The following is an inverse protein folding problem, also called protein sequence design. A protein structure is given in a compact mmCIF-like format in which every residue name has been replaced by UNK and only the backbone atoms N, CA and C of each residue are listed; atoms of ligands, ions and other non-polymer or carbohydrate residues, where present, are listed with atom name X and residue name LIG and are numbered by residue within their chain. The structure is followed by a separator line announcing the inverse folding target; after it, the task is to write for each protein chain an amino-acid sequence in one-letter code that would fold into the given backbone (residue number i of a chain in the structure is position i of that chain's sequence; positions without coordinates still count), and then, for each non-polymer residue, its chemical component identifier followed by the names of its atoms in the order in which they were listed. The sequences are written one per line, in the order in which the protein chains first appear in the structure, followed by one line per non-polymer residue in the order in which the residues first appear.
data_IF_440885454079
#
_entry.id   IF_440885454079
#
_cell.length_a   1.000
_cell.length_b   1.000
_cell.length_c   1.000
_cell.angle_alpha   90.00
_cell.angle_beta   90.00
_cell.angle_gamma   90.00
#
_symmetry.space_group_name_H-M   'P 1'
#
loop_
_entity.id
_entity.type
_entity.pdbx_description
1 polymer ?
#
# COMPACT_ATOMS: atom_id res chain seq x y z
N UNK A 1 -0.02 -19.78 12.47
CA UNK A 1 -0.58 -18.81 13.63
C UNK A 1 -1.36 -19.59 14.74
N UNK A 2 -2.52 -20.25 14.06
CA UNK A 2 -4.28 -21.04 14.38
C UNK A 2 -3.65 -22.24 15.54
N UNK A 3 -1.93 -22.85 15.70
CA UNK A 3 -2.08 -23.84 16.58
C UNK A 3 -1.07 -22.98 17.21
N UNK A 4 -0.47 -22.05 17.38
CA UNK A 4 0.49 -21.24 18.17
C UNK A 4 -0.18 -20.25 19.49
N UNK A 5 -1.14 -20.16 19.53
CA UNK A 5 -1.96 -18.87 20.11
C UNK A 5 -3.02 -19.98 21.39
N UNK A 6 -3.35 -21.33 20.55
CA UNK A 6 -4.75 -21.93 21.01
C UNK A 6 -5.85 -21.77 20.60
N UNK A 7 -5.81 -21.15 19.81
CA UNK A 7 -7.10 -19.94 19.33
C UNK A 7 -7.94 -20.73 18.32
N UNK A 8 -7.61 -22.61 18.36
CA UNK A 8 -8.85 -23.28 16.73
C UNK A 8 -10.37 -23.16 17.37
N UNK A 9 -10.69 -23.30 18.39
CA UNK A 9 -11.96 -23.18 18.11
C UNK A 9 -12.44 -21.94 18.02
N UNK A 10 -11.75 -20.86 18.23
CA UNK A 10 -12.73 -19.63 17.65
C UNK A 10 -12.75 -18.87 16.22
N UNK A 11 -11.04 -19.89 15.75
CA UNK A 11 -10.97 -19.81 14.08
C UNK A 11 -11.75 -20.60 13.68
N UNK A 12 -12.33 -21.65 13.56
CA UNK A 12 -13.26 -22.43 12.83
C UNK A 12 -14.56 -21.58 12.86
N UNK A 13 -14.92 -21.17 14.41
CA UNK A 13 -16.41 -20.18 14.07
C UNK A 13 -16.07 -19.03 13.61
N UNK A 14 -14.98 -18.54 12.97
CA UNK A 14 -14.66 -17.64 12.13
C UNK A 14 -14.77 -18.03 10.91
N UNK A 15 -13.98 -19.32 10.47
CA UNK A 15 -14.29 -19.47 9.19
C UNK A 15 -15.39 -20.18 8.97
N UNK A 16 -16.27 -20.40 9.73
CA UNK A 16 -18.12 -21.04 9.56
C UNK A 16 -18.77 -19.74 9.31
N UNK A 17 -18.28 -18.65 10.12
CA UNK A 17 -19.01 -17.30 10.08
C UNK A 17 -18.36 -16.78 8.73
N UNK A 18 -17.31 -16.61 8.38
CA UNK A 18 -16.76 -16.34 6.81
C UNK A 18 -17.86 -16.95 5.70
N UNK A 19 -17.63 -18.66 5.64
CA UNK A 19 -18.01 -18.98 4.79
C UNK A 19 -20.07 -18.92 4.18
N UNK A 20 -20.38 -18.13 5.20
CA UNK A 20 -21.86 -17.44 5.48
C UNK A 20 -21.70 -16.84 3.80
N UNK A 21 -21.17 -16.34 3.77
CA UNK A 21 -20.63 -14.51 2.83
C UNK A 21 -19.89 -14.92 1.55
N UNK A 22 -20.16 -14.08 0.35
CA UNK A 22 -19.58 -15.07 -0.92
C UNK A 22 -18.11 -13.89 -0.77
N UNK A 23 -17.25 -14.98 -1.50
CA UNK A 23 -15.72 -14.27 -1.68
C UNK A 23 -15.97 -12.99 -2.00
N UNK A 24 -16.12 -12.03 -1.44
CA UNK A 24 -15.64 -10.89 -2.59
C UNK A 24 -13.90 -10.03 -2.55
N UNK A 25 -14.05 -9.91 -3.66
CA UNK A 25 -12.68 -9.57 -4.20
C UNK A 25 -12.20 -8.14 -3.80
N UNK A 26 -11.14 -7.43 -2.83
CA UNK A 26 -10.92 -6.70 -2.63
C UNK A 26 -9.54 -6.35 -2.74
N UNK A 27 -8.70 -5.05 -3.07
CA UNK A 27 -7.42 -4.60 -3.27
C UNK A 27 -7.10 -4.11 -2.09
N UNK A 28 -6.02 -5.05 -1.38
CA UNK A 28 -4.85 -4.80 -0.49
C UNK A 28 -4.13 -5.69 -0.35
N UNK A 29 -3.09 -5.04 1.20
CA UNK A 29 -1.84 -5.73 1.56
C UNK A 29 -2.09 -7.37 1.62
N UNK A 30 -3.38 -7.49 1.96
CA UNK A 30 -3.81 -8.57 2.22
C UNK A 30 -3.74 -9.79 1.16
N UNK A 31 -3.42 -9.71 -0.02
CA UNK A 31 -3.50 -10.35 -1.36
C UNK A 31 -1.95 -10.99 -1.28
N UNK A 32 -1.16 -9.88 -0.64
CA UNK A 32 -0.07 -10.63 -0.40
C UNK A 32 0.64 -11.42 0.55
N UNK A 33 -0.06 -11.09 1.68
CA UNK A 33 -0.29 -11.96 3.15
C UNK A 33 -1.23 -13.55 2.59
N UNK A 34 -1.68 -13.31 1.84
CA UNK A 34 -2.53 -14.79 1.04
C UNK A 34 -2.72 -15.49 0.23
N UNK A 35 -0.99 -14.71 -0.58
CA UNK A 35 -0.06 -15.39 -2.05
C UNK A 35 -1.48 -15.13 -2.91
N UNK A 36 -2.71 -14.29 -2.88
CA UNK A 36 -3.33 -14.70 -4.04
C UNK A 36 -3.11 -13.52 -4.90
N UNK A 37 -3.80 -14.00 -6.45
CA UNK A 37 -3.35 -12.87 -7.69
C UNK A 37 -3.81 -11.64 -6.95
N UNK A 38 -3.06 -10.26 -7.88
CA UNK A 38 -3.15 -9.07 -7.98
C UNK A 38 -3.84 -8.74 -8.87
N UNK A 39 -4.89 -8.19 -9.08
CA UNK A 39 -5.89 -7.84 -9.71
C UNK A 39 -4.94 -6.80 -10.51
N UNK A 40 -5.32 -6.16 -11.45
CA UNK A 40 -4.54 -5.28 -12.43
C UNK A 40 -5.53 -5.07 -13.97
N UNK A 41 -5.57 -3.43 -14.18
CA UNK A 41 -5.51 -2.64 -13.65
C UNK A 41 -6.25 -2.28 -11.93
N UNK A 42 -5.63 -1.39 -11.27
CA UNK A 42 -6.02 -1.09 -10.15
C UNK A 42 -7.88 -0.37 -10.23
N UNK A 43 -8.75 -1.09 -9.87
CA UNK A 43 -9.98 -0.09 -9.45
C UNK A 43 -10.56 0.25 -8.59
N UNK A 44 -11.17 1.44 -8.33
CA UNK A 44 -11.92 1.54 -6.93
C UNK A 44 -12.52 0.71 -6.53
N UNK A 45 -13.06 0.71 -4.96
CA UNK A 45 -13.16 -0.17 -4.18
C UNK A 45 -14.76 0.72 -3.13
N UNK A 46 -15.80 -0.11 -2.91
CA UNK A 46 -16.83 0.28 -2.07
C UNK A 46 -17.11 -0.82 -0.90
N UNK A 47 -17.53 -0.20 0.51
CA UNK A 47 -17.68 -0.56 1.38
C UNK A 47 -19.60 -0.96 1.12
N UNK A 48 -20.09 -1.99 1.15
CA UNK A 48 -21.39 -2.67 0.79
C UNK A 48 -22.18 -3.64 2.15
N UNK A 49 -23.49 -2.95 2.16
CA UNK A 49 -23.57 -3.50 3.57
C UNK A 49 -23.78 -5.20 3.02
N UNK A 50 -24.04 -5.98 3.45
CA UNK A 50 -24.11 -7.67 2.91
C UNK A 50 -25.34 -7.69 3.83
N UNK A 51 -25.48 -7.67 4.94
CA UNK A 51 -25.89 -8.84 6.21
C UNK A 51 -25.92 -7.53 7.76
N UNK A 52 -26.98 -7.88 8.37
CA UNK A 52 -26.86 -7.15 9.91
C UNK A 52 -27.73 -8.41 10.95
N UNK A 53 -26.92 -8.78 12.12
CA UNK A 53 -27.55 -9.14 12.68
C UNK A 53 -27.65 -8.18 14.15
N UNK A 54 -28.95 -9.15 14.97
CA UNK A 54 -29.13 -8.09 16.43
C UNK A 54 -28.18 -9.37 17.26
N UNK A 55 -27.18 -8.55 18.20
CA UNK A 55 -26.82 -9.12 19.24
C UNK A 55 -27.28 -8.54 20.61
N UNK A 56 -27.95 -9.54 21.40
CA UNK A 56 -28.81 -8.32 22.81
C UNK A 56 -29.76 -7.29 21.58
N UNK A 57 -29.06 -5.99 22.47
CA UNK A 57 -29.85 -4.78 21.98
C UNK A 57 -29.20 -4.15 21.32
N UNK A 58 -28.20 -4.24 20.38
CA UNK A 58 -27.19 -3.71 19.27
C UNK A 58 -27.50 -4.91 17.97
N UNK A 59 -27.74 -3.58 16.62
CA UNK A 59 -27.76 -4.52 15.52
C UNK A 59 -26.04 -3.94 15.10
N UNK A 60 -25.39 -5.32 14.58
CA UNK A 60 -23.99 -5.28 13.87
C UNK A 60 -24.31 -5.42 12.42
N UNK A 61 -23.74 -4.21 11.76
CA UNK A 61 -23.63 -4.44 10.31
C UNK A 61 -22.82 -5.56 10.15
N UNK A 62 -23.14 -6.10 8.78
CA UNK A 62 -21.76 -6.84 8.26
C UNK A 62 -21.83 -6.06 6.75
N UNK A 63 -20.21 -5.38 6.52
CA UNK A 63 -19.75 -5.10 5.51
C UNK A 63 -18.71 -6.00 4.12
N UNK A 64 -18.90 -6.10 3.24
CA UNK A 64 -18.38 -6.25 2.44
C UNK A 64 -17.49 -5.39 1.72
N UNK A 65 -16.11 -5.33 1.23
CA UNK A 65 -15.61 -4.34 0.40
C UNK A 65 -15.24 -4.96 -1.82
N UNK A 66 -16.29 -4.46 -1.79
CA UNK A 66 -16.07 -4.61 -3.72
C UNK A 66 -15.60 -3.85 -4.58
N UNK A 67 -14.76 -4.68 -5.57
CA UNK A 67 -14.31 -3.85 -6.48
C UNK A 67 -15.34 -2.99 -7.65
N UNK A 68 -15.11 -1.77 -7.88
CA UNK A 68 -16.34 -1.36 -8.69
C UNK A 68 -15.32 -1.38 -9.79
N UNK A 69 -16.19 -1.06 -11.15
CA UNK A 69 -15.65 -0.47 -12.31
C UNK A 69 -14.58 0.13 -12.79
N UNK A 70 -14.92 1.11 -11.75
CA UNK A 70 -13.93 2.42 -11.87
C UNK A 70 -12.37 2.50 -11.63
N UNK A 71 -11.63 2.71 -12.83
CA UNK A 71 -10.27 2.87 -12.43
C UNK A 71 -9.79 3.86 -11.16
N UNK A 72 -8.75 3.61 -10.61
CA UNK A 72 -8.26 3.57 -9.12
C UNK A 72 -7.51 4.68 -10.18
N UNK A 73 -7.66 5.83 -10.66
CA UNK A 73 -6.24 6.94 -11.37
C UNK A 73 -5.61 7.74 -10.49
N UNK A 74 -5.86 7.66 -9.63
CA UNK A 74 -4.49 8.54 -8.79
C UNK A 74 -3.64 7.18 -7.72
N UNK A 75 -4.07 6.41 -8.13
CA UNK A 75 -2.98 5.02 -7.22
C UNK A 75 -1.49 5.28 -7.30
N UNK A 76 -0.59 6.00 -8.20
CA UNK A 76 0.55 6.52 -8.08
C UNK A 76 0.89 7.26 -6.55
N UNK A 77 -0.15 8.28 -6.37
CA UNK A 77 0.09 9.10 -5.02
C UNK A 77 0.31 8.03 -3.56
N UNK A 78 -0.19 6.96 -3.75
CA UNK A 78 -0.21 6.07 -2.67
C UNK A 78 1.33 5.39 -2.56
N UNK A 79 1.77 5.04 -1.51
CA UNK A 79 3.25 3.92 -1.64
C UNK A 79 2.96 2.70 -1.66
N UNK A 80 1.39 2.34 -0.67
CA UNK A 80 0.96 0.88 -0.94
C UNK A 80 1.20 0.52 -2.30
N UNK A 81 0.14 0.92 -3.13
CA UNK A 81 -0.38 0.57 -4.13
C UNK A 81 1.36 0.76 -5.22
N UNK A 82 1.47 2.12 -5.45
CA UNK A 82 3.03 1.36 -6.04
C UNK A 82 3.89 -0.04 -5.38
N UNK A 83 3.48 -0.16 -4.18
CA UNK A 83 4.60 -1.38 -4.12
C UNK A 83 3.50 -2.83 -4.27
N UNK A 84 2.45 -2.77 -4.38
CA UNK A 84 1.71 -3.55 -4.58
C UNK A 84 1.58 -3.93 -6.04
N UNK A 85 1.79 -2.89 -7.03
CA UNK A 85 2.36 -3.10 -8.17
C UNK A 85 3.66 -3.76 -8.75
N UNK A 86 4.71 -2.81 -8.01
CA UNK A 86 5.74 -3.98 -8.21
C UNK A 86 5.78 -5.16 -8.05
N UNK A 87 5.16 -5.70 -7.15
CA UNK A 87 5.12 -6.96 -6.95
C UNK A 87 4.44 -7.76 -7.97
N UNK A 88 3.55 -7.39 -8.51
CA UNK A 88 2.48 -7.60 -9.87
C UNK A 88 3.52 -8.10 -11.35
N UNK A 89 4.21 -6.85 -10.85
CA UNK A 89 5.56 -6.58 -12.40
C UNK A 89 5.99 -8.09 -12.09
N UNK A 90 6.93 -7.93 -11.06
CA UNK A 90 7.62 -8.92 -10.70
C UNK A 90 7.66 -10.25 -10.71
N UNK A 91 6.00 -10.85 -10.38
CA UNK A 91 5.65 -11.99 -10.47
C UNK A 91 5.29 -12.37 -11.80
N UNK A 92 5.35 -11.47 -12.80
CA UNK A 92 4.77 -11.64 -14.17
C UNK A 92 6.52 -11.68 -15.48
N UNK A 93 7.54 -11.63 -14.20
CA UNK A 93 9.02 -11.43 -15.11
C UNK A 93 9.33 -9.95 -15.72
N UNK A 94 7.86 -9.08 -15.51
CA UNK A 94 8.60 -7.45 -15.94
C UNK A 94 9.10 -6.84 -15.15
N UNK A 95 10.09 -6.93 -14.82
CA UNK A 95 11.57 -6.55 -13.95
C UNK A 95 11.84 -4.38 -14.29
N UNK A 96 11.82 -4.42 -15.41
CA UNK A 96 12.28 -3.18 -15.51
C UNK A 96 10.64 -2.04 -14.86
N UNK A 97 9.30 -2.65 -15.03
CA UNK A 97 7.86 -2.40 -14.92
C UNK A 97 7.88 -2.26 -13.03
N UNK A 98 8.11 -3.74 -12.58
CA UNK A 98 8.48 -3.48 -11.03
C UNK A 98 9.48 -3.03 -10.53
N UNK A 99 10.33 -2.55 -11.15
CA UNK A 99 11.08 -1.35 -10.65
C UNK A 99 10.76 -0.10 -10.86
N UNK A 100 10.49 0.24 -12.04
CA UNK A 100 9.78 1.33 -11.99
C UNK A 100 8.13 1.94 -11.00
N UNK A 101 7.80 1.05 -10.85
CA UNK A 101 6.45 0.67 -9.48
C UNK A 101 7.46 0.78 -8.21
N UNK A 102 8.08 0.18 -7.89
CA UNK A 102 9.06 0.62 -6.88
C UNK A 102 9.88 1.97 -6.13
N UNK A 103 10.74 2.70 -7.38
CA UNK A 103 10.78 3.40 -7.06
C UNK A 103 9.97 4.87 -7.00
N UNK A 104 8.81 4.38 -7.82
CA UNK A 104 7.96 5.09 -7.93
C UNK A 104 7.35 5.42 -6.12
N UNK A 105 7.03 4.33 -5.34
CA UNK A 105 6.65 3.98 -3.71
C UNK A 105 8.14 4.39 -3.14
N UNK A 106 8.81 4.69 -3.40
CA UNK A 106 9.98 4.64 -2.36
C UNK A 106 10.39 6.20 -2.38
N UNK A 107 10.08 7.07 -4.21
CA UNK A 107 9.82 8.38 -3.97
C UNK A 107 8.69 8.95 -2.98
N UNK A 108 8.09 8.25 -2.44
CA UNK A 108 7.19 9.22 -1.58
C UNK A 108 8.23 9.08 0.00
N UNK A 109 8.74 8.16 0.19
CA UNK A 109 9.81 7.90 1.74
C UNK A 109 10.41 9.41 1.32
N UNK A 110 10.35 10.30 3.09
CA UNK A 110 10.58 11.23 3.83
C UNK A 110 11.54 11.25 4.80
N UNK A 111 12.28 9.85 4.71
CA UNK A 111 13.51 9.63 5.69
C UNK A 111 12.45 9.12 6.79
N UNK A 112 11.46 9.34 7.23
CA UNK A 112 11.01 8.98 8.32
C UNK A 112 9.27 7.70 8.16
N UNK A 113 9.13 8.37 7.02
CA UNK A 113 8.27 7.39 6.29
C UNK A 113 7.56 7.64 5.15
N UNK A 114 6.34 7.00 4.49
CA UNK A 114 5.78 7.82 3.47
C UNK A 114 4.69 8.72 3.46
N UNK A 115 5.43 9.65 3.01
CA UNK A 115 4.18 11.07 2.76
C UNK A 115 3.29 11.29 1.78
N UNK A 116 2.70 10.28 1.72
CA UNK A 116 1.91 9.70 0.26
C UNK A 116 0.07 10.46 0.57
N UNK A 117 0.17 10.24 -0.45
CA UNK A 117 -1.47 10.63 0.08
C UNK A 117 -2.36 10.80 0.95
N UNK A 118 -2.33 9.42 1.55
CA UNK A 118 -2.99 9.21 3.16
C UNK A 118 -2.64 10.10 4.10
N UNK A 119 -0.55 10.14 4.19
CA UNK A 119 -0.12 10.74 5.34
C UNK A 119 -0.25 12.38 4.82
N UNK A 120 -0.64 12.70 3.89
CA UNK A 120 -1.08 14.34 3.58
C UNK A 120 -2.55 14.31 3.58
N UNK A 121 -3.56 13.33 4.17
CA UNK A 121 -5.37 13.71 4.73
C UNK A 121 -5.10 13.61 6.03
N UNK A 122 -3.99 12.46 6.86
CA UNK A 122 -4.15 12.09 8.06
C UNK A 122 -3.40 13.17 8.74
N UNK A 123 -1.99 13.53 8.54
CA UNK A 123 -0.83 13.77 9.45
C UNK A 123 0.13 13.13 9.96
N UNK A 124 -0.39 11.63 9.67
CA UNK A 124 0.27 10.44 10.42
C UNK A 124 0.72 9.04 9.09
N UNK A 125 1.88 8.87 9.80
CA UNK A 125 2.66 7.56 8.84
C UNK A 125 1.86 6.42 9.08
N UNK A 126 1.63 5.45 7.72
CA UNK A 126 0.83 4.17 8.13
C UNK A 126 2.27 3.33 8.53
N UNK A 127 2.14 2.35 9.26
CA UNK A 127 2.96 1.65 9.56
C UNK A 127 3.24 0.61 8.57
N UNK A 128 2.02 0.07 8.83
CA UNK A 128 2.18 -1.29 7.11
C UNK A 128 2.65 -0.72 6.20
N UNK A 129 2.63 0.46 5.85
CA UNK A 129 2.96 1.01 4.67
C UNK A 129 4.75 0.60 4.65
N UNK A 130 5.66 0.53 5.44
CA UNK A 130 6.81 0.39 6.52
C UNK A 130 7.49 -1.09 6.34
N UNK A 131 6.42 -1.75 6.66
CA UNK A 131 6.35 -3.18 6.14
C UNK A 131 6.09 -3.49 5.00
N UNK A 132 5.44 -3.06 4.07
CA UNK A 132 5.31 -3.40 2.96
C UNK A 132 6.21 -2.93 1.89
N UNK A 133 7.27 -2.05 2.02
CA UNK A 133 7.99 -1.23 1.52
C UNK A 133 9.44 -2.18 1.97
N UNK A 134 9.27 -2.72 3.05
CA UNK A 134 10.48 -3.36 4.11
C UNK A 134 10.54 -4.80 2.95
N UNK A 135 9.54 -5.12 3.09
CA UNK A 135 9.04 -6.79 2.27
C UNK A 135 9.16 -6.68 0.52
N UNK A 136 9.13 -5.05 0.41
CA UNK A 136 9.46 -5.64 -1.49
C UNK A 136 10.97 -4.54 -1.77
N UNK A 137 11.30 -4.22 -0.62
CA UNK A 137 12.67 -4.11 -0.87
C UNK A 137 13.52 -5.10 -1.11
N UNK A 138 13.36 -6.67 0.00
CA UNK A 138 13.89 -7.68 0.11
C UNK A 138 13.13 -8.61 -1.13
N UNK A 139 12.13 -8.60 -1.85
CA UNK A 139 11.98 -9.33 -2.65
C UNK A 139 12.56 -8.82 -3.98
N UNK A 140 12.98 -7.58 -4.11
CA UNK A 140 13.53 -6.93 -5.06
C UNK A 140 14.68 -6.72 -5.06
N UNK A 141 15.43 -7.28 -4.07
CA UNK A 141 16.75 -7.39 -3.74
C UNK A 141 17.70 -5.37 -3.63
N UNK A 142 16.70 -4.52 -3.29
CA UNK A 142 17.12 -3.26 -2.67
C UNK A 142 17.76 -3.23 -1.40
N UNK A 143 18.55 -3.96 -0.93
CA UNK A 143 19.51 -4.09 0.18
C UNK A 143 19.71 -2.77 1.20
N UNK A 144 20.37 -1.73 0.24
CA UNK A 144 19.82 -0.31 1.38
C UNK A 144 18.49 0.10 1.92
N UNK A 145 17.61 -0.06 1.02
CA UNK A 145 16.26 -0.25 1.84
C UNK A 145 15.65 -0.66 2.81
N UNK A 146 15.97 -2.22 2.62
CA UNK A 146 15.99 -2.99 4.07
C UNK A 146 16.43 -2.74 5.12
N UNK A 147 17.86 -1.99 5.14
CA UNK A 147 18.17 -2.04 6.59
C UNK A 147 17.41 -0.06 7.12
N UNK A 148 17.25 0.55 6.12
CA UNK A 148 16.44 1.52 6.49
C UNK A 148 15.02 1.52 6.97
N UNK A 149 14.21 0.53 6.53
CA UNK A 149 12.59 0.63 6.44
C UNK A 149 12.46 -0.65 8.03
N UNK A 150 13.95 -1.56 8.35
CA UNK A 150 13.73 -2.26 9.45
C UNK A 150 14.01 -1.28 10.78
N UNK A 151 15.03 -0.55 10.53
CA UNK A 151 14.91 0.87 11.57
C UNK A 151 13.97 1.23 12.14
N UNK A 152 13.29 2.06 10.88
CA UNK A 152 12.02 2.48 10.88
C UNK A 152 11.24 1.53 12.25
N UNK A 153 10.87 0.39 11.79
CA UNK A 153 10.05 0.08 12.08
C UNK A 153 9.93 -0.51 13.83
N UNK A 154 11.49 -0.91 13.97
CA UNK A 154 12.17 -0.80 15.36
C UNK A 154 11.97 0.36 16.55
N UNK A 155 11.56 1.74 15.94
CA UNK A 155 11.70 2.94 16.43
C UNK A 155 10.47 3.55 16.78
N UNK A 156 9.71 2.52 16.15
CA UNK A 156 7.99 3.05 16.44
C UNK A 156 7.19 2.52 17.67
N UNK A 157 7.10 3.14 18.88
CA UNK A 157 6.81 2.92 20.03
C UNK A 157 5.52 4.05 20.51
N UNK A 158 4.62 2.89 20.87
CA UNK A 158 3.85 1.67 21.32
C UNK A 158 4.02 1.20 19.45
N UNK A 159 4.05 0.43 19.41
CA UNK A 159 4.06 -0.39 18.07
C UNK A 159 2.69 -0.46 17.92
N UNK A 160 2.11 0.46 17.01
CA UNK A 160 0.55 0.82 16.46
C UNK A 160 0.52 0.55 15.05
N UNK A 161 -0.86 1.21 14.51
CA UNK A 161 -1.27 1.15 13.01
C UNK A 161 -0.78 2.69 12.78
N UNK A 162 -0.70 3.52 13.08
CA UNK A 162 -0.02 4.39 12.81
C UNK A 162 1.07 5.52 13.43
N UNK A 163 2.05 5.90 13.13
CA UNK A 163 2.99 6.64 14.11
C UNK A 163 3.33 8.13 13.70
N UNK A 164 3.57 9.37 14.59
CA UNK A 164 3.97 10.92 13.96
C UNK A 164 5.44 10.54 13.50
N UNK A 165 5.88 11.42 12.77
CA UNK A 165 7.04 12.22 12.91
C UNK A 165 8.49 11.56 13.74
N UNK A 166 7.91 11.99 15.05
CA UNK A 166 8.81 11.35 16.36
C UNK A 166 9.07 9.96 16.58
N UNK A 167 8.08 9.33 15.92
CA UNK A 167 7.91 7.46 16.27
C UNK A 167 7.44 7.26 17.05
N UNK A 168 6.54 8.48 17.40
CA UNK A 168 5.93 7.87 18.27
C UNK A 168 4.22 6.78 18.18
N UNK A 169 4.07 6.06 18.33
CA UNK A 169 2.92 5.18 17.88
C UNK A 169 1.74 5.62 17.86
N UNK A 170 0.20 5.70 17.47
CA UNK A 170 -0.79 6.26 17.13
C UNK A 170 -2.19 5.12 16.96
N UNK A 171 -2.96 5.40 17.52
CA UNK A 171 -4.13 4.35 17.59
C UNK A 171 -3.90 2.89 17.54
N UNK A 172 -4.86 1.87 18.03
CA UNK A 172 -4.81 0.65 18.31
C UNK A 172 -3.97 -0.06 16.95
N UNK A 173 -3.18 -1.24 17.28
CA UNK A 173 -2.44 -1.54 16.59
C UNK A 173 -3.61 -2.81 15.82
N UNK A 174 -3.73 -3.55 14.84
CA UNK A 174 -4.81 -4.02 14.23
C UNK A 174 -3.57 -5.08 13.70
N UNK A 175 -4.28 -6.53 13.53
CA UNK A 175 -3.78 -7.69 13.09
C UNK A 175 -2.88 -7.83 12.18
N UNK A 176 -3.57 -7.23 11.02
CA UNK A 176 -3.07 -6.88 9.72
C UNK A 176 -1.86 -6.30 9.89
N UNK A 177 -1.05 -5.46 9.96
CA UNK A 177 -0.31 -4.48 10.14
C UNK A 177 1.02 -5.51 10.98
N UNK A 178 0.33 -6.08 12.28
CA UNK A 178 1.19 -6.59 12.72
C UNK A 178 1.62 -8.07 11.92
N UNK A 179 1.04 -8.45 11.37
CA UNK A 179 0.82 -10.06 10.48
C UNK A 179 1.93 -9.39 9.25
N UNK A 180 1.82 -8.33 8.63
CA UNK A 180 2.65 -7.79 7.35
C UNK A 180 4.09 -7.56 8.15
N UNK A 181 4.08 -7.41 9.07
CA UNK A 181 5.35 -6.54 9.97
C UNK A 181 6.12 -8.02 10.05
N UNK A 182 5.81 -8.94 10.33
CA UNK A 182 6.58 -10.41 10.87
C UNK A 182 6.80 -10.98 9.43
N UNK A 183 5.93 -11.01 8.71
CA UNK A 183 6.02 -11.59 7.25
C UNK A 183 7.13 -10.44 6.61
N UNK A 184 7.45 -9.16 6.41
CA UNK A 184 8.73 -8.46 6.23
C UNK A 184 9.59 -8.66 7.12
N UNK A 185 9.82 -8.38 8.43
CA UNK A 185 10.69 -9.03 9.19
C UNK A 185 11.18 -10.70 8.95
N UNK A 186 10.33 -11.49 8.58
CA UNK A 186 10.67 -12.71 8.54
C UNK A 186 12.20 -13.23 7.52
N UNK A 187 12.73 -13.91 7.77
CA UNK A 187 14.01 -14.54 6.98
C UNK A 187 13.76 -15.69 6.19
N UNK A 188 12.00 -15.89 6.16
CA UNK A 188 12.05 -16.79 5.33
C UNK A 188 12.72 -16.92 3.60
N UNK A 189 13.35 -17.81 3.20
CA UNK A 189 13.82 -17.00 1.58
C UNK A 189 12.78 -18.16 0.83
N UNK A 190 12.17 -18.77 1.11
CA UNK A 190 11.38 -20.07 0.37
C UNK A 190 9.72 -19.61 0.14
N UNK A 191 9.48 -18.08 0.64
CA UNK A 191 7.99 -17.58 0.46
C UNK A 191 8.69 -16.20 -0.85
N UNK A 192 9.84 -16.43 -1.14
CA UNK A 192 9.97 -14.52 -1.86
C UNK A 192 11.38 -14.58 -2.93
N UNK A 193 11.52 -16.00 -3.90
CA UNK A 193 12.05 -15.92 -5.16
C UNK A 193 11.59 -15.30 -5.93
N UNK A 194 11.65 -14.53 -6.14
CA UNK A 194 11.40 -14.01 -8.03
C UNK A 194 11.67 -14.89 -9.01
N UNK A 195 11.30 -15.61 -9.85
CA UNK A 195 11.55 -16.37 -10.67
C UNK A 195 13.00 -15.75 -11.36
N UNK A 196 14.68 -15.50 -10.94
CA UNK A 196 15.79 -15.01 -11.58
C UNK A 196 15.33 -13.80 -11.48
N UNK A 197 16.78 -13.50 -12.37
CA UNK A 197 17.96 -12.96 -10.98
C UNK A 197 18.01 -11.60 -10.51
N UNK A 198 18.78 -11.30 -9.70
CA UNK A 198 18.46 -9.87 -8.78
C UNK A 198 18.83 -8.87 -9.22
N UNK A 199 18.24 -8.00 -9.49
CA UNK A 199 18.24 -6.40 -9.63
C UNK A 199 19.65 -6.29 -9.24
N UNK A 200 21.12 -6.51 -9.75
CA UNK A 200 21.87 -6.16 -8.44
C UNK A 200 22.43 -5.09 -9.22
N UNK A 201 21.82 -3.45 -8.79
CA UNK A 201 22.36 -2.52 -8.96
C UNK A 201 21.50 -1.54 -7.75
N UNK A 202 21.44 -0.62 -6.45
CA UNK A 202 20.84 0.35 -5.95
C UNK A 202 20.93 1.11 -6.79
N UNK A 203 19.73 1.66 -7.14
CA UNK A 203 19.44 2.92 -7.49
C UNK A 203 20.48 4.29 -7.37
N UNK A 204 21.39 4.66 -7.87
CA UNK A 204 22.26 5.66 -7.95
C UNK A 204 20.91 7.21 -6.99
N UNK A 205 21.40 7.67 -6.36
CA UNK A 205 20.84 8.96 -6.01
C UNK A 205 20.77 10.27 -7.41
N UNK A 206 21.16 9.79 -7.88
CA UNK A 206 20.88 10.71 -9.16
C UNK A 206 19.57 10.46 -9.82
N UNK A 207 19.66 9.30 -9.95
CA UNK A 207 18.59 8.75 -10.52
C UNK A 207 17.31 8.86 -9.99
N UNK A 208 17.07 9.06 -8.67
CA UNK A 208 15.99 9.38 -7.92
C UNK A 208 15.77 10.79 -8.02
N UNK A 209 16.60 10.93 -7.82
CA UNK A 209 16.65 13.25 -8.18
C UNK A 209 15.73 13.45 -9.27
N UNK A 210 16.88 12.74 -10.45
CA UNK A 210 16.10 13.01 -12.04
C UNK A 210 14.46 12.88 -12.26
N UNK A 211 13.90 11.90 -11.72
CA UNK A 211 12.32 10.76 -11.65
C UNK A 211 11.85 12.36 -10.85
N UNK A 212 12.02 12.68 -9.73
CA UNK A 212 11.26 13.31 -9.18
C UNK A 212 11.16 14.54 -9.68
N UNK A 213 12.51 15.50 -10.19
CA UNK A 213 12.60 16.80 -10.65
C UNK A 213 11.46 16.38 -12.04
N UNK A 214 11.82 15.41 -13.02
CA UNK A 214 11.15 15.34 -14.32
C UNK A 214 9.62 15.34 -13.78
N UNK A 215 8.83 14.25 -12.79
CA UNK A 215 7.72 14.65 -12.47
C UNK A 215 7.22 15.98 -11.72
N UNK A 216 7.91 16.96 -10.92
CA UNK A 216 7.56 18.29 -10.70
C UNK A 216 7.30 19.15 -12.08
N UNK A 217 8.23 18.97 -13.11
CA UNK A 217 8.22 19.53 -14.25
C UNK A 217 7.22 19.49 -15.14
N UNK A 218 6.95 17.86 -15.10
CA UNK A 218 5.45 17.71 -15.73
C UNK A 218 4.21 18.26 -15.60
N UNK A 219 4.18 18.15 -13.90
CA UNK A 219 3.30 18.66 -12.68
C UNK A 219 2.95 20.60 -13.27
N UNK A 220 3.63 21.13 -13.43
CA UNK A 220 4.12 22.63 -13.96
C UNK A 220 3.62 22.76 -15.20
N UNK A 221 4.03 21.99 -15.83
CA UNK A 221 3.33 22.05 -17.46
C UNK A 221 2.16 22.19 -17.40
N UNK A 222 1.28 20.67 -16.83
CA UNK A 222 0.03 20.70 -16.95
C UNK A 222 -0.63 21.59 -16.40
N UNK A 223 -0.21 22.26 -15.20
CA UNK A 223 -0.95 23.34 -14.48
C UNK A 223 -0.54 24.59 -15.28
N UNK A 224 0.15 24.55 -16.17
CA UNK A 224 0.42 26.39 -17.17
C UNK A 224 -0.27 25.81 -18.41
N UNK A 225 -0.74 24.55 -18.43
CA UNK A 225 -1.92 24.40 -19.49
C UNK A 225 -3.46 24.78 -19.17
N UNK A 226 -3.24 23.77 -17.71
CA UNK A 226 -4.84 24.00 -17.13
C UNK A 226 -4.97 25.87 -16.83
N UNK A 227 -4.74 26.32 -16.40
CA UNK A 227 -4.74 27.74 -16.09
C UNK A 227 -4.70 28.58 -17.18
N UNK A 228 -3.77 28.51 -18.24
CA UNK A 228 -4.16 29.32 -19.72
C UNK A 228 -5.51 28.99 -20.59
N UNK A 229 -5.89 28.11 -20.28
CA UNK A 229 -7.54 27.40 -20.81
C UNK A 229 -8.31 28.09 -20.12
N UNK A 230 -8.45 27.60 -18.73
CA UNK A 230 -9.18 28.32 -17.79
C UNK A 230 -9.18 30.37 -17.76
N UNK A 231 -8.39 31.16 -18.53
CA UNK A 231 -8.30 32.31 -18.55
C UNK A 231 -8.69 32.17 -19.94
N UNK A 232 -8.89 31.79 -20.78
CA UNK A 232 -9.47 31.93 -21.94
C UNK A 232 -10.82 31.60 -22.04
N UNK A 233 -11.37 30.58 -21.31
CA UNK A 233 -12.51 30.37 -20.92
C UNK A 233 -13.19 31.24 -20.48
N UNK A 234 -12.92 31.89 -19.33
CA UNK A 234 -13.61 33.31 -18.70
C UNK A 234 -13.06 34.72 -19.45
N UNK A 235 -12.23 35.06 -20.51
CA UNK A 235 -12.67 35.89 -21.34
C UNK A 235 -13.81 35.71 -22.43
N UNK A 236 -13.98 34.85 -22.90
CA UNK A 236 -15.15 34.63 -23.72
C UNK A 236 -16.15 34.47 -22.93
N UNK A 237 -16.39 34.12 -21.86
CA UNK A 237 -17.55 34.50 -20.96
C UNK A 237 -17.88 35.84 -20.41
N UNK A 238 -17.19 36.47 -20.66
CA UNK A 238 -17.08 38.24 -20.37
C UNK A 238 -17.20 38.57 -21.99
N UNK A 239 -16.88 38.43 -22.44
CA UNK A 239 -16.98 39.14 -24.35
C UNK A 239 -18.95 38.28 -24.77
N UNK A 240 -20.00 37.79 -23.86
CA UNK A 240 -20.70 37.70 -24.20
C UNK A 240 -21.97 37.93 -22.98
#
# INVERSE_FOLDING_TARGET
MRRYCGLGPIADKVDAFIAKYPSYSFYDYYQIIQLRDIPYPFKLTKNIEIDSKAIGTRTIAIYAIVVTDQLFTDYKEYANMNFIEAIYFSVKGAYESARNSYLTGRGLFDGKGFADKSYRALGYYETYKIALGLYVAKFLNYVSDVEVFRDIINRINPYATLYNASFNGVGDLNAETAALTILALSNDPYRFSPPSPAISTPPFAVEIASRGIATIIGLLIAYGIIKRYLSTVERYRRSL
#
